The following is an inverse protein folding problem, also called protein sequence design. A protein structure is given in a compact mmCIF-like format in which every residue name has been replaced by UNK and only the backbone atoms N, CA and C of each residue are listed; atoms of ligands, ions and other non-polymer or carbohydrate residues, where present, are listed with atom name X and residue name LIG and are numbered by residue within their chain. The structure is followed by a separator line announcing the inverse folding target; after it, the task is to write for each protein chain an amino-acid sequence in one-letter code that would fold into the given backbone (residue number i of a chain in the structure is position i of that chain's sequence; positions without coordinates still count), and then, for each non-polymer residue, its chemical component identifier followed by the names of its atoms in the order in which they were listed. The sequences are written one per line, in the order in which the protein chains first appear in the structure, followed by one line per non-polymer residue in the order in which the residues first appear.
data_IF_242161568973
#
_entry.id   IF_242161568973
#
_cell.length_a   1.000
_cell.length_b   1.000
_cell.length_c   1.000
_cell.angle_alpha   90.00
_cell.angle_beta   90.00
_cell.angle_gamma   90.00
#
_symmetry.space_group_name_H-M   'P 1'
#
loop_
_entity.id
_entity.type
_entity.pdbx_description
1 polymer ?
#
# COMPACT_ATOMS: atom_id res chain seq x y z
N UNK A 1 16.54 -41.19 14.09
CA UNK A 1 16.21 -43.03 14.80
C UNK A 1 16.47 -43.56 13.30
N UNK A 2 16.88 -44.65 13.43
CA UNK A 2 17.19 -45.84 12.01
C UNK A 2 18.67 -45.72 11.79
N UNK A 3 19.81 -46.54 12.00
CA UNK A 3 20.85 -47.02 11.67
C UNK A 3 21.82 -47.11 11.94
N UNK A 4 21.45 -48.22 12.69
CA UNK A 4 22.24 -49.32 13.97
C UNK A 4 21.89 -50.40 14.12
N UNK A 5 22.97 -51.38 13.38
CA UNK A 5 22.10 -52.85 13.10
C UNK A 5 22.51 -53.66 11.53
N UNK A 6 23.35 -53.57 11.30
CA UNK A 6 23.87 -54.65 10.39
C UNK A 6 25.64 -54.65 10.58
N UNK A 7 26.28 -54.93 12.26
CA UNK A 7 28.04 -55.43 11.88
C UNK A 7 28.18 -55.63 13.01
N UNK A 8 27.45 -56.77 13.61
CA UNK A 8 27.50 -57.91 14.69
C UNK A 8 26.85 -58.91 14.80
N UNK A 9 26.00 -59.51 13.11
CA UNK A 9 25.57 -60.54 13.71
C UNK A 9 26.58 -61.48 13.05
N UNK A 10 27.71 -61.62 12.67
CA UNK A 10 28.66 -62.80 12.20
C UNK A 10 30.22 -62.85 12.82
N UNK A 11 30.28 -62.55 14.31
CA UNK A 11 31.15 -62.83 15.25
C UNK A 11 30.62 -63.97 16.52
N UNK A 12 29.74 -64.17 16.46
CA UNK A 12 28.96 -65.24 17.35
C UNK A 12 28.59 -66.32 17.00
N UNK A 13 28.49 -66.77 16.19
CA UNK A 13 28.24 -68.79 15.62
C UNK A 13 29.70 -69.02 15.64
N UNK A 14 29.73 -69.75 17.11
CA UNK A 14 30.46 -71.00 17.56
C UNK A 14 30.47 -72.17 16.27
N UNK A 15 31.09 -72.59 14.85
CA UNK A 15 31.08 -73.45 14.56
C UNK A 15 32.08 -74.34 14.03
N UNK A 16 32.51 -74.99 14.94
CA UNK A 16 33.07 -76.52 14.90
C UNK A 16 32.34 -77.05 13.66
N UNK A 17 33.06 -77.47 12.54
CA UNK A 17 32.73 -78.29 11.61
C UNK A 17 34.02 -78.90 10.74
N UNK A 18 34.89 -80.11 11.25
CA UNK A 18 35.82 -80.42 10.49
C UNK A 18 34.86 -81.17 9.18
N UNK A 19 35.46 -81.15 8.30
CA UNK A 19 34.46 -81.89 7.47
C UNK A 19 34.25 -81.25 5.67
N UNK A 20 34.61 -82.15 4.90
CA UNK A 20 34.96 -81.74 3.78
C UNK A 20 33.48 -81.20 2.76
N UNK A 21 33.82 -80.44 1.81
CA UNK A 21 33.32 -79.88 0.55
C UNK A 21 33.55 -78.34 0.31
N UNK A 22 34.04 -78.34 -0.96
CA UNK A 22 33.97 -77.03 -1.19
C UNK A 22 32.39 -76.39 -1.38
N UNK A 23 31.96 -75.19 -0.73
CA UNK A 23 30.79 -74.63 -0.51
C UNK A 23 31.02 -73.47 -0.69
N UNK A 24 30.88 -72.59 -2.31
CA UNK A 24 30.38 -71.56 -2.63
C UNK A 24 28.82 -70.91 -1.62
N UNK A 25 28.95 -69.19 -1.35
CA UNK A 25 27.79 -68.72 -0.63
C UNK A 25 27.42 -67.90 -1.52
N UNK A 26 26.13 -67.95 -2.13
CA UNK A 26 25.29 -66.92 -2.42
C UNK A 26 25.01 -65.58 -1.55
N UNK A 27 25.41 -64.62 -1.64
CA UNK A 27 25.12 -63.37 -1.08
C UNK A 27 23.95 -62.74 -1.37
N UNK A 28 22.47 -62.42 -0.98
CA UNK A 28 21.57 -61.99 -1.29
C UNK A 28 20.94 -60.78 -0.40
N UNK A 29 20.55 -59.91 -1.05
CA UNK A 29 20.14 -58.58 -0.69
C UNK A 29 18.51 -59.07 0.19
N UNK A 30 17.87 -57.63 0.77
CA UNK A 30 16.97 -58.04 1.95
C UNK A 30 15.91 -58.47 0.58
N UNK A 31 15.74 -58.30 -0.32
CA UNK A 31 14.37 -58.68 -1.34
C UNK A 31 14.89 -60.00 -2.06
N UNK A 32 15.96 -60.70 -1.60
CA UNK A 32 15.97 -61.97 -1.90
C UNK A 32 16.40 -62.06 -3.33
N UNK A 33 17.50 -61.42 -4.15
CA UNK A 33 17.62 -61.68 -5.38
C UNK A 33 20.12 -61.53 -4.88
N UNK A 34 20.31 -62.29 -5.71
CA UNK A 34 21.80 -62.10 -5.86
C UNK A 34 22.46 -61.23 -5.97
N UNK A 35 23.47 -60.37 -4.83
CA UNK A 35 23.91 -59.25 -5.21
C UNK A 35 25.71 -59.55 -5.35
N UNK A 36 26.04 -61.22 -4.74
CA UNK A 36 27.10 -61.43 -5.38
C UNK A 36 27.11 -63.23 -4.85
N UNK A 37 28.30 -63.86 -5.49
CA UNK A 37 28.69 -65.17 -5.08
C UNK A 37 30.15 -65.45 -4.31
N UNK A 38 30.48 -65.70 -3.28
CA UNK A 38 31.86 -65.92 -3.04
C UNK A 38 32.17 -67.41 -2.92
N UNK A 39 33.60 -67.54 -3.75
CA UNK A 39 34.18 -68.65 -3.67
C UNK A 39 35.06 -68.81 -2.47
N UNK A 40 34.73 -69.71 -1.61
CA UNK A 40 35.47 -69.67 -0.21
C UNK A 40 36.68 -70.39 -0.38
N UNK A 41 37.93 -70.19 -1.47
CA UNK A 41 39.00 -70.62 -1.79
C UNK A 41 40.58 -69.80 -1.06
N UNK A 42 40.92 -70.27 0.11
CA UNK A 42 41.90 -69.55 0.97
C UNK A 42 41.23 -70.02 2.75
N UNK A 43 42.46 -70.96 2.92
CA UNK A 43 42.09 -71.25 4.41
C UNK A 43 43.40 -69.87 5.04
N UNK A 44 43.13 -68.67 5.53
CA UNK A 44 43.68 -67.86 6.11
C UNK A 44 44.32 -68.26 7.28
N UNK A 45 45.79 -67.98 8.02
CA UNK A 45 46.20 -68.44 9.17
C UNK A 45 45.46 -67.56 10.01
N UNK A 46 45.74 -67.86 11.71
CA UNK A 46 45.02 -67.32 12.38
C UNK A 46 45.62 -65.56 12.61
N UNK A 47 46.89 -65.98 12.49
CA UNK A 47 47.51 -64.63 12.47
C UNK A 47 47.12 -63.29 11.29
N UNK A 48 46.23 -64.46 10.27
CA UNK A 48 46.16 -62.98 9.43
C UNK A 48 44.25 -62.79 9.61
N UNK A 49 43.75 -63.29 10.23
CA UNK A 49 42.24 -63.19 10.19
C UNK A 49 42.56 -62.26 11.34
N UNK A 50 43.01 -62.19 12.71
CA UNK A 50 43.29 -61.21 13.06
C UNK A 50 44.03 -60.22 13.33
N UNK A 51 44.64 -59.70 12.12
CA UNK A 51 45.12 -58.75 11.05
C UNK A 51 44.01 -57.91 10.32
N UNK A 52 43.61 -58.37 9.83
CA UNK A 52 42.37 -58.20 9.22
C UNK A 52 41.05 -57.85 10.03
N UNK A 53 40.98 -58.27 11.44
CA UNK A 53 40.14 -57.87 12.41
C UNK A 53 40.18 -56.55 12.90
N UNK A 54 41.77 -56.30 13.31
CA UNK A 54 41.78 -55.30 13.48
C UNK A 54 42.09 -53.90 12.92
N UNK A 55 42.27 -54.71 11.19
CA UNK A 55 42.05 -53.75 10.31
C UNK A 55 41.08 -52.68 10.39
N UNK A 56 40.00 -53.98 10.38
CA UNK A 56 38.86 -53.72 10.26
C UNK A 56 37.88 -52.73 11.60
N UNK A 57 38.22 -53.15 12.87
CA UNK A 57 38.10 -52.59 14.12
C UNK A 57 38.75 -50.89 14.01
N UNK A 58 39.70 -50.99 13.58
CA UNK A 58 40.60 -49.46 12.90
C UNK A 58 40.04 -48.28 12.30
N UNK A 59 39.33 -48.89 10.81
CA UNK A 59 38.27 -48.81 10.43
C UNK A 59 37.00 -48.13 10.71
N UNK A 60 36.49 -48.84 11.46
CA UNK A 60 35.50 -48.66 12.20
C UNK A 60 35.45 -47.62 13.27
N UNK A 61 36.07 -47.49 14.00
CA UNK A 61 36.92 -46.39 14.83
C UNK A 61 36.96 -45.04 14.38
N UNK A 62 37.35 -44.85 12.63
CA UNK A 62 37.57 -43.71 12.48
C UNK A 62 36.14 -43.39 11.52
N UNK A 63 35.58 -44.50 11.09
CA UNK A 63 34.57 -43.82 10.64
C UNK A 63 33.18 -43.40 11.75
N UNK A 64 33.34 -43.94 12.96
CA UNK A 64 32.81 -43.38 14.00
C UNK A 64 32.97 -42.24 14.14
N UNK A 65 34.58 -41.95 14.59
CA UNK A 65 35.15 -40.45 14.53
C UNK A 65 34.61 -39.71 13.60
N UNK A 66 35.04 -39.71 12.25
CA UNK A 66 34.25 -38.97 11.14
C UNK A 66 32.75 -38.70 11.49
N UNK A 67 32.33 -39.26 11.65
CA UNK A 67 30.81 -39.03 11.99
C UNK A 67 30.14 -38.48 13.33
N UNK A 68 31.03 -38.56 13.84
CA UNK A 68 31.44 -37.75 15.37
C UNK A 68 31.92 -36.24 15.19
N UNK A 69 32.53 -35.79 14.18
CA UNK A 69 33.44 -34.97 14.11
C UNK A 69 32.21 -34.21 13.11
N UNK A 70 31.97 -35.20 11.68
CA UNK A 70 30.61 -34.46 11.18
C UNK A 70 29.40 -33.96 11.71
N UNK A 71 28.90 -34.55 12.58
CA UNK A 71 27.44 -34.52 13.77
C UNK A 71 28.05 -32.91 14.81
N UNK A 72 29.75 -32.29 14.62
CA UNK A 72 29.93 -31.82 15.82
C UNK A 72 30.17 -30.41 15.26
N UNK A 73 30.24 -31.00 13.84
CA UNK A 73 30.58 -29.66 12.77
C UNK A 73 29.11 -29.00 12.31
N UNK A 74 28.35 -29.71 11.87
CA UNK A 74 26.58 -29.89 12.08
C UNK A 74 25.83 -28.91 13.31
N UNK A 75 26.02 -29.49 14.40
CA UNK A 75 25.88 -28.45 15.26
C UNK A 75 26.58 -27.14 15.47
N UNK A 76 28.14 -26.97 15.53
CA UNK A 76 28.42 -26.08 15.37
C UNK A 76 27.75 -24.81 14.43
N UNK A 77 27.72 -25.36 13.58
CA UNK A 77 27.26 -24.40 11.94
C UNK A 77 25.55 -24.22 12.72
N UNK A 78 24.70 -24.85 12.90
CA UNK A 78 23.38 -24.54 13.56
C UNK A 78 23.48 -23.29 14.63
N UNK A 79 24.41 -23.93 16.07
CA UNK A 79 24.18 -22.52 16.86
C UNK A 79 24.87 -21.00 16.30
N UNK A 80 25.96 -21.33 15.18
CA UNK A 80 26.39 -20.02 14.98
C UNK A 80 25.44 -19.23 14.00
N UNK A 81 24.46 -20.14 13.57
CA UNK A 81 23.28 -19.73 12.24
C UNK A 81 22.30 -19.17 13.30
N UNK A 82 21.95 -20.05 14.54
CA UNK A 82 20.52 -19.39 15.53
C UNK A 82 21.12 -18.09 16.37
N UNK A 83 22.84 -18.04 16.59
CA UNK A 83 23.67 -16.62 17.37
C UNK A 83 23.04 -15.48 16.22
N UNK A 84 23.67 -15.70 15.14
CA UNK A 84 23.83 -14.38 13.80
C UNK A 84 21.98 -14.26 13.91
N UNK A 85 21.25 -15.47 13.77
CA UNK A 85 19.79 -14.92 13.72
C UNK A 85 19.06 -13.89 15.02
N UNK A 86 19.56 -14.95 16.03
CA UNK A 86 18.88 -13.73 17.05
C UNK A 86 19.70 -12.22 17.25
N UNK A 87 20.95 -12.15 16.85
CA UNK A 87 21.68 -10.67 16.29
C UNK A 87 20.91 -9.88 15.75
N UNK A 88 20.52 -10.77 14.38
CA UNK A 88 19.75 -9.94 13.25
C UNK A 88 18.19 -9.53 13.89
N UNK A 89 17.39 -10.49 14.79
CA UNK A 89 16.37 -10.37 15.11
C UNK A 89 16.64 -9.25 16.26
N UNK A 90 17.52 -9.00 17.04
CA UNK A 90 17.78 -7.69 18.10
C UNK A 90 18.19 -6.36 17.31
N UNK A 91 18.95 -6.80 16.19
CA UNK A 91 19.29 -5.51 15.84
C UNK A 91 18.06 -4.49 15.01
N UNK A 92 16.93 -5.62 14.96
CA UNK A 92 15.75 -5.54 13.73
C UNK A 92 14.70 -4.52 14.88
N UNK A 93 14.76 -5.44 16.24
CA UNK A 93 13.99 -4.59 17.26
C UNK A 93 14.51 -3.35 17.51
N UNK A 94 15.49 -3.29 17.90
CA UNK A 94 16.36 -1.93 18.38
C UNK A 94 16.23 -0.82 17.53
N UNK A 95 15.97 -1.33 16.08
CA UNK A 95 15.83 -0.26 15.17
C UNK A 95 14.04 0.50 15.22
N UNK A 96 13.71 -1.05 15.25
CA UNK A 96 12.27 0.00 15.47
C UNK A 96 12.01 0.32 16.80
N UNK A 97 12.68 0.13 17.76
CA UNK A 97 12.20 1.01 19.12
C UNK A 97 12.66 2.22 18.79
N UNK A 98 13.87 2.71 17.97
CA UNK A 98 14.73 4.03 17.83
C UNK A 98 13.62 4.26 17.11
N UNK A 99 13.10 4.22 16.10
CA UNK A 99 12.31 4.48 15.32
C UNK A 99 10.73 5.16 15.45
N UNK A 100 10.24 4.47 16.72
CA UNK A 100 9.10 4.21 17.90
C UNK A 100 9.52 5.60 18.61
N UNK A 101 10.18 6.00 19.48
CA UNK A 101 10.99 6.53 19.96
C UNK A 101 11.05 7.86 18.71
N UNK A 102 11.66 8.07 18.21
CA UNK A 102 11.69 9.38 17.10
C UNK A 102 10.42 9.58 16.80
N UNK A 103 9.23 8.78 16.41
CA UNK A 103 8.08 9.15 16.42
C UNK A 103 7.09 9.98 17.60
N UNK A 104 7.63 8.96 18.51
CA UNK A 104 7.21 9.47 20.03
C UNK A 104 7.22 10.87 20.32
N UNK A 105 8.76 11.15 19.89
CA UNK A 105 8.82 12.58 20.53
C UNK A 105 8.16 13.93 19.09
N UNK A 106 7.28 13.50 18.35
CA UNK A 106 6.84 14.39 17.98
C UNK A 106 5.29 14.15 18.09
N UNK A 107 4.63 15.50 18.27
CA UNK A 107 3.46 15.48 18.87
C UNK A 107 2.16 16.53 18.17
N UNK A 108 1.57 16.89 17.62
CA UNK A 108 0.93 17.41 17.05
C UNK A 108 -0.40 18.05 17.77
N UNK A 109 -1.07 19.20 18.15
CA UNK A 109 -2.25 19.98 18.51
C UNK A 109 -3.19 20.62 17.48
N UNK A 110 -4.16 20.21 17.01
CA UNK A 110 -5.25 21.15 16.45
C UNK A 110 -5.33 22.21 17.15
N UNK A 111 -5.37 23.62 15.45
CA UNK A 111 -5.92 24.53 15.69
C UNK A 111 -6.64 24.88 14.47
N UNK A 112 -7.07 23.63 14.31
CA UNK A 112 -8.21 24.46 13.00
C UNK A 112 -8.54 23.03 11.79
N UNK A 113 -9.00 23.82 10.48
CA UNK A 113 -9.28 22.82 9.61
C UNK A 113 -8.94 23.49 8.18
N UNK A 114 -8.35 22.91 7.55
CA UNK A 114 -8.65 23.49 5.97
C UNK A 114 -9.26 22.24 4.79
N UNK A 115 -10.37 22.53 4.19
CA UNK A 115 -11.27 22.22 3.33
C UNK A 115 -10.79 22.43 2.05
N UNK A 116 -9.98 21.09 1.12
CA UNK A 116 -10.09 21.96 -0.30
C UNK A 116 -10.99 21.25 -0.84
N UNK A 117 -11.44 22.20 -2.04
CA UNK A 117 -12.68 21.97 -3.11
C UNK A 117 -11.92 21.70 -4.79
N UNK A 118 -12.69 20.61 -5.37
CA UNK A 118 -11.86 20.58 -6.62
C UNK A 118 -13.44 19.89 -7.25
N UNK A 119 -12.91 19.91 -8.58
CA UNK A 119 -13.89 19.54 -9.43
C UNK A 119 -14.19 18.26 -10.05
N UNK A 120 -15.37 17.69 -10.88
CA UNK A 120 -15.32 16.38 -11.22
C UNK A 120 -14.06 16.05 -11.95
N UNK A 121 -13.57 16.52 -12.34
CA UNK A 121 -11.92 15.87 -13.02
C UNK A 121 -11.02 15.86 -12.27
N UNK A 122 -11.03 16.45 -10.75
CA UNK A 122 -10.35 16.78 -9.62
C UNK A 122 -9.22 17.75 -9.78
N UNK A 123 -9.15 18.81 -10.34
CA UNK A 123 -8.51 19.73 -10.50
C UNK A 123 -9.05 20.51 -9.27
N UNK A 124 -8.26 21.66 -8.47
CA UNK A 124 -8.78 22.03 -7.25
C UNK A 124 -9.18 23.86 -7.78
N UNK A 125 -10.55 23.79 -7.14
CA UNK A 125 -10.78 25.19 -7.59
C UNK A 125 -10.78 26.10 -6.40
N UNK A 126 -10.52 25.75 -4.95
CA UNK A 126 -9.62 26.30 -4.08
C UNK A 126 -9.74 25.72 -2.42
N UNK A 127 -10.00 26.16 -2.00
CA UNK A 127 -9.99 26.33 -0.25
C UNK A 127 -10.62 27.26 0.72
N UNK A 128 -11.23 26.28 1.86
CA UNK A 128 -11.71 27.15 3.12
C UNK A 128 -11.18 27.26 4.44
N UNK A 129 -10.40 27.72 4.70
CA UNK A 129 -9.42 27.21 6.31
C UNK A 129 -10.18 28.20 7.30
N UNK A 130 -10.32 27.15 8.67
CA UNK A 130 -10.89 27.48 9.54
C UNK A 130 -10.24 27.59 10.25
N UNK A 131 -10.28 28.68 11.20
CA UNK A 131 -9.27 28.99 12.54
C UNK A 131 -9.88 29.68 13.32
N UNK A 132 -10.20 29.52 14.78
CA UNK A 132 -11.40 30.71 15.77
C UNK A 132 -12.05 31.47 15.38
N UNK A 133 -12.97 30.54 14.89
CA UNK A 133 -14.12 30.87 14.62
C UNK A 133 -14.13 32.02 12.88
N UNK A 134 -13.48 32.25 12.81
CA UNK A 134 -13.21 32.54 11.00
C UNK A 134 -12.85 31.50 10.27
N UNK A 135 -13.42 31.74 8.87
CA UNK A 135 -13.11 30.88 7.35
C UNK A 135 -12.68 31.94 6.68
N UNK A 136 -11.49 31.28 6.30
CA UNK A 136 -10.81 32.19 5.21
C UNK A 136 -11.15 31.63 3.72
N UNK A 137 -11.45 31.67 2.56
CA UNK A 137 -11.96 31.14 1.47
C UNK A 137 -11.17 31.66 0.63
N UNK A 138 -10.02 30.83 -0.40
CA UNK A 138 -9.13 30.95 -1.57
C UNK A 138 -9.92 30.10 -3.13
N UNK A 139 -9.26 31.06 -3.88
CA UNK A 139 -9.85 30.64 -4.86
C UNK A 139 -8.68 29.75 -6.07
N UNK A 140 -8.51 28.75 -7.26
CA UNK A 140 -7.96 27.98 -6.82
C UNK A 140 -5.99 28.29 -7.10
N UNK A 141 -6.89 29.91 -7.38
CA UNK A 141 -5.08 30.51 -7.59
C UNK A 141 -4.69 31.10 -6.28
N UNK A 142 -5.20 30.64 -5.01
CA UNK A 142 -5.00 30.81 -4.00
C UNK A 142 -5.29 32.52 -3.18
N UNK A 143 -5.95 33.50 -4.02
CA UNK A 143 -6.66 34.43 -3.67
C UNK A 143 -7.25 34.40 -2.75
N UNK A 144 -7.27 35.31 -1.99
CA UNK A 144 -8.64 35.26 -1.18
C UNK A 144 -9.35 35.75 -1.43
N UNK A 145 -11.10 35.07 -1.49
CA UNK A 145 -11.88 35.80 -2.25
C UNK A 145 -13.51 35.96 -1.32
N UNK A 146 -13.12 35.73 0.00
CA UNK A 146 -14.32 35.52 0.96
C UNK A 146 -13.25 35.36 2.44
N UNK A 147 -14.28 35.71 3.35
CA UNK A 147 -14.44 35.06 4.68
C UNK A 147 -15.44 35.54 5.65
N UNK A 148 -15.49 34.55 6.33
CA UNK A 148 -16.84 33.95 7.41
C UNK A 148 -16.78 34.45 8.98
N UNK A 149 -16.98 35.47 9.32
CA UNK A 149 -16.48 35.36 10.95
C UNK A 149 -17.76 35.24 11.89
N UNK A 150 -17.53 34.45 12.87
CA UNK A 150 -18.90 33.91 13.83
C UNK A 150 -18.75 35.06 15.00
N UNK A 151 -19.43 35.90 14.99
CA UNK A 151 -19.88 37.32 15.95
C UNK A 151 -21.07 37.39 16.54
N UNK A 152 -21.36 37.47 17.68
CA UNK A 152 -22.42 37.88 18.49
C UNK A 152 -23.67 36.64 17.83
N UNK A 153 -23.25 35.69 17.59
CA UNK A 153 -24.49 34.34 17.37
C UNK A 153 -24.80 34.78 15.98
N UNK A 154 -24.17 35.37 15.13
CA UNK A 154 -24.15 35.58 13.74
C UNK A 154 -22.89 35.10 13.06
N UNK A 155 -23.30 35.41 11.86
CA UNK A 155 -21.86 34.59 10.93
C UNK A 155 -22.03 35.54 9.97
N UNK A 156 -20.77 36.29 10.06
CA UNK A 156 -20.62 37.40 8.96
C UNK A 156 -20.17 37.48 7.13
N UNK A 157 -20.30 37.32 6.22
CA UNK A 157 -19.62 37.30 5.20
C UNK A 157 -18.79 38.53 4.93
N UNK A 158 -17.75 38.34 4.35
CA UNK A 158 -17.09 39.59 3.29
C UNK A 158 -16.21 38.89 2.35
N UNK A 159 -16.07 39.70 1.33
CA UNK A 159 -16.02 39.87 0.37
C UNK A 159 -14.42 39.37 0.65
N UNK A 160 -13.31 39.18 -0.96
CA UNK A 160 -11.82 39.41 -0.61
C UNK A 160 -11.08 40.50 -0.51
N UNK A 161 -11.71 41.69 -0.83
CA UNK A 161 -11.35 43.02 -0.48
C UNK A 161 -11.68 43.12 1.30
N UNK A 162 -12.54 42.83 2.04
CA UNK A 162 -12.84 42.55 3.35
C UNK A 162 -14.26 43.68 3.52
N UNK A 163 -14.79 43.43 2.48
CA UNK A 163 -16.20 44.57 2.44
C UNK A 163 -17.16 43.56 2.89
N UNK A 164 -18.64 44.03 4.13
CA UNK A 164 -19.49 42.63 3.97
C UNK A 164 -20.47 42.89 3.21
N UNK A 165 -20.56 41.65 2.87
CA UNK A 165 -21.72 41.10 1.96
C UNK A 165 -22.85 40.55 2.43
N UNK A 166 -22.85 40.26 3.66
CA UNK A 166 -23.76 39.59 4.11
C UNK A 166 -24.12 39.37 5.78
N UNK A 167 -24.97 38.22 6.07
CA UNK A 167 -25.25 37.97 7.17
C UNK A 167 -25.95 36.74 7.21
N UNK A 168 -25.76 35.96 8.08
CA UNK A 168 -26.44 34.56 8.62
C UNK A 168 -26.54 34.31 10.12
N UNK A 169 -27.90 34.47 10.58
CA UNK A 169 -28.41 34.20 11.72
C UNK A 169 -29.32 32.97 11.62
N UNK A 170 -29.07 31.99 12.72
CA UNK A 170 -29.81 30.71 13.00
C UNK A 170 -29.90 30.64 14.28
N UNK A 171 -31.53 30.53 15.02
CA UNK A 171 -32.29 30.34 15.65
C UNK A 171 -33.37 29.68 15.70
N UNK A 172 -34.00 28.74 16.49
CA UNK A 172 -35.06 27.71 16.34
C UNK A 172 -35.42 26.98 15.07
N UNK A 173 -34.04 26.40 14.54
CA UNK A 173 -34.27 25.65 13.06
C UNK A 173 -33.91 26.22 12.18
N UNK A 174 -34.30 27.72 12.45
CA UNK A 174 -34.70 28.61 11.23
C UNK A 174 -33.55 29.39 10.94
N UNK A 175 -32.89 29.37 9.97
CA UNK A 175 -31.42 30.08 9.19
C UNK A 175 -32.20 31.25 8.64
N UNK A 176 -31.88 32.71 8.79
CA UNK A 176 -32.00 34.01 7.45
C UNK A 176 -30.66 34.45 7.14
N UNK A 177 -30.77 34.30 6.08
CA UNK A 177 -29.54 35.21 4.94
C UNK A 177 -30.25 36.64 4.83
N UNK A 178 -28.86 37.23 5.16
CA UNK A 178 -29.35 38.82 4.86
C UNK A 178 -28.38 39.12 4.09
N UNK A 179 -28.38 40.47 3.00
CA UNK A 179 -27.81 41.31 1.71
C UNK A 179 -27.00 41.95 2.97
N UNK A 180 -25.77 42.76 2.17
CA UNK A 180 -25.11 43.66 2.73
C UNK A 180 -26.13 45.11 3.26
N UNK A 181 -27.07 45.36 2.85
CA UNK A 181 -28.15 46.24 3.19
C UNK A 181 -28.47 45.71 4.59
N UNK A 182 -28.58 44.65 4.49
CA UNK A 182 -29.44 44.07 5.92
C UNK A 182 -30.65 43.48 5.85
N UNK A 183 -30.84 43.93 4.53
CA UNK A 183 -32.47 42.33 4.17
C UNK A 183 -32.21 41.34 3.84
N UNK A 184 -33.52 40.69 4.33
CA UNK A 184 -33.26 38.82 4.41
C UNK A 184 -33.55 38.80 2.57
N UNK A 185 -32.49 37.74 2.12
CA UNK A 185 -32.58 37.30 0.99
C UNK A 185 -32.55 35.88 0.82
N UNK A 186 -32.69 35.23 2.02
CA UNK A 186 -32.91 33.88 2.01
C UNK A 186 -33.55 33.25 3.31
N UNK A 187 -34.45 32.47 3.59
CA UNK A 187 -34.67 31.92 4.48
C UNK A 187 -34.70 30.43 4.54
N UNK A 188 -33.92 29.19 5.70
CA UNK A 188 -34.34 27.76 5.55
C UNK A 188 -34.80 27.68 6.50
N UNK A 189 -35.69 26.87 7.03
CA UNK A 189 -36.50 25.99 7.52
C UNK A 189 -36.23 24.62 7.94
N UNK A 190 -35.55 23.92 8.83
CA UNK A 190 -35.43 23.07 9.18
C UNK A 190 -36.01 22.03 10.36
N UNK A 191 -36.46 20.92 9.51
CA UNK A 191 -37.78 20.17 10.53
C UNK A 191 -37.37 18.56 10.45
N UNK A 192 -36.95 18.41 11.69
CA UNK A 192 -36.38 16.72 11.20
C UNK A 192 -34.98 16.75 10.33
N UNK A 193 -35.14 16.35 9.86
CA UNK A 193 -34.08 15.59 8.40
C UNK A 193 -34.28 16.42 7.39
N UNK A 194 -35.70 17.09 7.04
CA UNK A 194 -36.05 18.04 5.95
C UNK A 194 -35.72 19.69 6.40
N UNK A 195 -35.01 19.85 5.06
CA UNK A 195 -34.74 21.81 5.30
C UNK A 195 -35.62 22.21 3.93
N UNK A 196 -36.13 23.30 4.01
CA UNK A 196 -36.93 23.63 2.71
C UNK A 196 -36.09 25.05 2.93
N UNK A 197 -35.94 25.43 1.90
CA UNK A 197 -35.72 27.01 1.31
C UNK A 197 -36.60 28.09 0.78
N UNK A 198 -36.32 28.88 0.79
CA UNK A 198 -37.07 30.35 0.70
C UNK A 198 -36.22 31.12 -0.05
N UNK A 199 -37.09 32.12 -0.87
CA UNK A 199 -36.09 33.38 -1.63
C UNK A 199 -36.93 34.50 -0.47
N UNK A 200 -36.45 35.32 -1.12
CA UNK A 200 -36.89 37.08 -0.19
C UNK A 200 -38.28 37.23 -0.32
N UNK A 201 -38.89 36.62 -0.85
CA UNK A 201 -40.44 36.89 -1.16
C UNK A 201 -41.04 35.89 -0.51
N UNK A 202 -40.45 35.27 0.49
CA UNK A 202 -40.90 33.83 0.92
C UNK A 202 -41.75 32.83 0.31
N UNK A 203 -41.63 32.45 -1.10
CA UNK A 203 -41.68 31.24 -1.95
C UNK A 203 -40.60 30.17 -1.55
N UNK A 204 -41.18 29.13 -2.33
CA UNK A 204 -40.09 28.04 -1.43
C UNK A 204 -39.24 27.76 -2.95
N UNK A 205 -37.87 27.86 -3.03
CA UNK A 205 -36.85 27.50 -4.16
C UNK A 205 -36.74 25.90 -4.09
N UNK A 206 -37.03 25.26 -2.74
CA UNK A 206 -36.13 23.77 -3.01
C UNK A 206 -36.61 23.19 -1.90
N UNK A 207 -35.93 21.68 -1.30
CA UNK A 207 -36.15 21.14 -0.05
C UNK A 207 -33.94 20.56 -0.38
N UNK A 208 -33.82 20.13 1.04
CA UNK A 208 -33.05 18.96 1.20
C UNK A 208 -33.43 18.01 2.34
N UNK A 209 -33.31 17.11 2.03
CA UNK A 209 -33.71 15.50 3.48
C UNK A 209 -32.20 14.90 3.53
N UNK A 210 -31.91 14.92 4.61
CA UNK A 210 -30.50 14.37 5.18
C UNK A 210 -31.03 12.78 5.60
N UNK A 211 -30.03 11.71 5.50
CA UNK A 211 -30.45 10.47 5.30
C UNK A 211 -29.22 10.10 5.49
N UNK A 212 -28.92 9.95 7.26
CA UNK A 212 -27.79 9.25 7.77
C UNK A 212 -26.55 10.52 7.03
N UNK A 213 -25.61 9.54 6.06
CA UNK A 213 -24.33 10.69 5.18
C UNK A 213 -24.54 11.06 4.27
N UNK A 214 -25.84 11.02 3.65
CA UNK A 214 -26.22 11.41 2.58
C UNK A 214 -27.23 12.18 2.33
N UNK A 215 -27.35 13.63 1.91
CA UNK A 215 -28.00 14.73 1.64
C UNK A 215 -29.31 14.85 0.47
N UNK A 216 -29.62 14.62 0.11
CA UNK A 216 -30.87 14.70 -1.39
C UNK A 216 -31.34 16.19 -1.43
N UNK A 217 -31.02 16.60 -2.63
CA UNK A 217 -31.64 18.13 -3.32
C UNK A 217 -32.69 18.02 -3.77
N UNK A 218 -33.87 18.46 -3.79
CA UNK A 218 -34.88 18.89 -4.78
C UNK A 218 -35.22 19.89 -4.92
N UNK A 219 -35.90 20.22 -6.25
CA UNK A 219 -36.43 21.65 -7.20
C UNK A 219 -37.90 21.58 -6.31
N UNK A 220 -38.36 22.78 -6.51
CA UNK A 220 -39.50 22.97 -6.10
C UNK A 220 -40.82 22.28 -6.87
N UNK A 221 -40.54 21.55 -7.63
CA UNK A 221 -41.24 20.56 -8.41
C UNK A 221 -41.10 19.00 -8.00
N UNK A 222 -40.12 19.24 -6.80
CA UNK A 222 -39.78 17.88 -6.42
C UNK A 222 -39.17 16.82 -7.04
N UNK A 223 -38.90 16.81 -8.16
CA UNK A 223 -37.28 16.42 -9.13
C UNK A 223 -36.09 16.23 -8.29
N UNK A 224 -35.37 15.39 -8.08
CA UNK A 224 -34.41 15.43 -7.42
C UNK A 224 -33.17 16.30 -8.38
N UNK A 225 -32.72 16.98 -7.42
CA UNK A 225 -31.41 18.58 -8.53
C UNK A 225 -30.01 18.12 -7.93
N UNK A 226 -29.66 17.10 -7.13
CA UNK A 226 -28.82 16.01 -6.84
C UNK A 226 -28.07 16.00 -5.18
N UNK A 227 -27.33 15.49 -5.05
CA UNK A 227 -27.20 14.68 -4.20
C UNK A 227 -25.72 15.07 -3.28
N UNK A 228 -25.01 14.95 -1.81
CA UNK A 228 -24.15 15.35 -1.19
C UNK A 228 -23.84 13.79 0.05
N UNK A 229 -22.90 13.33 -0.59
CA UNK A 229 -22.51 12.49 0.42
C UNK A 229 -21.22 12.62 1.32
N UNK A 230 -21.17 12.59 2.73
CA UNK A 230 -20.74 12.85 3.34
C UNK A 230 -19.73 11.89 4.38
N UNK A 231 -18.24 11.72 4.83
CA UNK A 231 -17.49 10.38 4.91
C UNK A 231 -16.70 11.47 5.91
N UNK A 232 -16.04 10.68 6.76
CA UNK A 232 -14.71 11.53 7.64
C UNK A 232 -13.62 12.03 6.72
N UNK A 233 -13.59 13.46 6.82
CA UNK A 233 -12.65 14.25 5.93
C UNK A 233 -13.23 14.26 4.49
N UNK A 234 -13.95 13.91 3.61
CA UNK A 234 -14.34 14.02 2.61
C UNK A 234 -15.62 14.19 2.11
N UNK A 235 -16.10 14.95 1.47
CA UNK A 235 -17.57 15.31 1.28
C UNK A 235 -17.48 14.94 -1.08
N UNK A 236 -18.41 14.29 -0.81
CA UNK A 236 -18.75 14.07 -2.58
C UNK A 236 -20.38 14.95 -3.20
N UNK A 237 -20.20 15.78 -4.21
CA UNK A 237 -21.41 16.30 -4.94
C UNK A 237 -21.50 15.56 -5.47
N UNK A 238 -22.97 15.21 -6.18
CA UNK A 238 -23.43 14.08 -7.51
C UNK A 238 -24.70 15.37 -7.70
N UNK A 239 -24.28 15.29 -9.29
CA UNK A 239 -25.96 15.59 -10.43
C UNK A 239 -27.04 14.90 -9.74
N UNK A 240 -28.27 15.47 -10.74
CA UNK A 240 -29.16 14.21 -10.59
C UNK A 240 -28.83 12.68 -11.30
N UNK A 241 -28.35 12.64 -11.98
CA UNK A 241 -27.99 11.46 -12.31
C UNK A 241 -26.70 10.69 -11.98
N UNK A 242 -26.31 11.15 -10.72
CA UNK A 242 -25.62 10.59 -9.65
C UNK A 242 -24.22 10.43 -10.33
N UNK A 243 -23.82 11.52 -11.23
CA UNK A 243 -22.45 12.03 -11.79
C UNK A 243 -21.69 12.86 -10.45
N UNK A 244 -20.38 12.43 -10.43
CA UNK A 244 -19.93 13.11 -9.44
C UNK A 244 -19.26 14.79 -10.38
N UNK A 245 -19.86 15.72 -9.65
CA UNK A 245 -19.98 17.25 -9.85
C UNK A 245 -18.71 17.96 -8.78
N UNK A 246 -17.91 17.40 -8.04
CA UNK A 246 -17.25 17.99 -7.35
C UNK A 246 -16.68 17.00 -6.01
N UNK A 247 -15.64 17.12 -5.48
CA UNK A 247 -15.03 16.63 -4.15
C UNK A 247 -15.01 17.80 -3.07
N UNK A 248 -14.39 17.60 -1.66
CA UNK A 248 -14.06 18.08 -1.27
C UNK A 248 -13.12 17.18 -0.35
N UNK A 249 -12.19 17.72 0.58
CA UNK A 249 -11.10 17.31 1.36
C UNK A 249 -10.45 17.87 2.22
N UNK A 250 -10.70 17.50 3.76
CA UNK A 250 -10.73 18.31 5.29
C UNK A 250 -9.77 17.92 5.39
N UNK A 251 -8.90 18.14 5.92
CA UNK A 251 -7.67 18.41 6.94
C UNK A 251 -7.41 19.20 8.13
N UNK A 252 -6.73 18.48 9.26
CA UNK A 252 -6.83 19.37 10.22
C UNK A 252 -5.35 20.07 10.60
N UNK A 253 -5.71 21.36 10.72
CA UNK A 253 -4.44 22.49 10.67
C UNK A 253 -3.70 22.03 12.02
N UNK A 254 -2.48 21.93 12.54
CA UNK A 254 -2.23 21.84 13.97
C UNK A 254 -0.37 22.98 14.06
N UNK A 255 -0.07 22.47 15.27
CA UNK A 255 0.75 23.29 15.86
C UNK A 255 1.92 21.49 16.11
N UNK A 256 2.66 21.74 15.40
CA UNK A 256 3.87 20.72 15.73
C UNK A 256 4.93 20.89 16.55
N UNK A 257 5.15 19.58 17.44
CA UNK A 257 5.98 19.66 18.31
C UNK A 257 7.04 18.78 18.39
N UNK A 258 8.15 18.81 18.95
CA UNK A 258 9.57 18.05 18.82
C UNK A 258 9.52 18.24 20.10
N UNK A 259 10.03 17.09 21.25
CA UNK A 259 10.15 17.20 22.44
C UNK A 259 9.52 18.19 23.21
N UNK A 260 8.01 18.36 23.07
CA UNK A 260 7.18 19.38 23.80
C UNK A 260 7.59 20.72 23.03
N UNK A 261 8.77 21.05 21.92
CA UNK A 261 9.12 22.37 21.70
C UNK A 261 8.52 22.78 20.48
N UNK A 262 7.61 23.93 20.45
CA UNK A 262 6.83 24.19 19.02
C UNK A 262 7.88 24.20 18.08
N UNK A 263 7.88 23.26 16.57
CA UNK A 263 8.57 23.57 15.77
C UNK A 263 8.15 23.82 14.68
N UNK A 264 6.81 23.75 14.34
CA UNK A 264 6.21 24.09 13.10
C UNK A 264 4.70 24.16 13.43
N UNK A 265 3.84 25.37 12.58
CA UNK A 265 2.70 25.73 12.41
C UNK A 265 2.03 25.86 11.43
N UNK A 266 1.11 24.84 10.68
CA UNK A 266 0.93 24.81 9.50
C UNK A 266 0.10 26.18 9.32
N UNK A 267 0.24 26.59 7.90
CA UNK A 267 0.32 27.56 7.34
C UNK A 267 -0.99 27.31 5.87
N UNK A 268 -2.18 27.49 5.97
CA UNK A 268 -2.98 27.65 4.94
C UNK A 268 -2.83 27.71 3.63
N UNK A 269 -2.13 28.95 3.39
CA UNK A 269 -1.97 29.28 2.18
C UNK A 269 -0.67 28.78 1.85
N UNK A 270 0.21 27.87 2.54
CA UNK A 270 1.07 26.86 1.70
C UNK A 270 0.54 25.88 1.66
N UNK A 271 0.08 25.20 2.81
CA UNK A 271 -0.83 23.83 2.37
C UNK A 271 -1.51 24.40 1.15
N UNK A 272 -2.35 24.98 0.63
CA UNK A 272 -3.27 25.24 -0.59
C UNK A 272 -2.25 24.91 -2.06
N UNK A 273 -1.23 26.27 -1.94
CA UNK A 273 0.08 25.86 -2.86
C UNK A 273 0.35 24.39 -2.79
N UNK A 274 0.51 23.84 -1.89
CA UNK A 274 1.19 22.03 -2.01
C UNK A 274 -0.33 21.24 -2.85
N UNK A 275 -1.42 21.82 -2.42
CA UNK A 275 -2.13 20.72 -2.90
C UNK A 275 -2.23 20.87 -4.28
N UNK A 276 -2.57 22.12 -4.71
CA UNK A 276 -2.50 22.68 -5.70
C UNK A 276 -1.78 21.93 -7.07
N UNK A 277 -0.22 21.97 -6.39
CA UNK A 277 0.83 21.15 -7.04
C UNK A 277 0.06 19.30 -7.20
N UNK A 278 0.34 19.00 -6.09
CA UNK A 278 -0.63 17.83 -5.79
C UNK A 278 -1.50 17.27 -6.72
N UNK A 279 -2.56 17.90 -6.78
CA UNK A 279 -3.77 17.85 -7.53
C UNK A 279 -3.41 18.30 -8.99
N UNK A 280 -2.54 18.93 -9.39
CA UNK A 280 -2.28 19.06 -10.95
C UNK A 280 -1.34 17.90 -11.44
N UNK A 281 -0.45 17.21 -10.77
CA UNK A 281 0.73 16.24 -11.02
C UNK A 281 -0.44 14.93 -11.23
N UNK A 282 -1.33 14.79 -10.40
CA UNK A 282 -2.09 13.82 -9.86
C UNK A 282 -3.14 13.47 -11.31
N UNK A 283 -3.76 14.40 -11.76
CA UNK A 283 -4.86 15.20 -13.03
C UNK A 283 -3.74 14.52 -14.35
N UNK A 284 -2.50 15.38 -14.43
CA UNK A 284 -1.03 14.50 -15.26
C UNK A 284 -1.24 13.13 -15.73
N UNK A 285 -0.70 12.74 -14.43
CA UNK A 285 -0.46 11.48 -13.78
C UNK A 285 -1.45 10.58 -14.57
N UNK A 286 -2.60 10.46 -14.01
CA UNK A 286 -4.30 10.00 -15.07
C UNK A 286 -4.43 10.56 -16.37
N UNK A 287 -3.96 11.58 -16.60
CA UNK A 287 -3.84 11.62 -18.03
C UNK A 287 -3.16 11.26 -19.02
N UNK A 288 -2.11 11.31 -18.05
CA UNK A 288 -0.24 10.10 -18.99
C UNK A 288 -0.81 8.42 -18.60
N UNK A 289 -1.77 8.25 -17.61
CA UNK A 289 -2.14 6.25 -18.03
C UNK A 289 -3.41 6.32 -18.88
N UNK A 290 -4.27 7.37 -18.80
CA UNK A 290 -5.35 6.75 -19.70
C UNK A 290 -4.65 7.24 -20.95
N UNK A 291 -3.33 8.08 -21.48
CA UNK A 291 -2.96 8.01 -22.68
C UNK A 291 -2.04 6.68 -23.46
N UNK A 292 -1.52 6.09 -21.94
CA UNK A 292 -0.26 5.09 -21.76
C UNK A 292 -1.66 3.76 -22.15
N UNK A 293 -2.71 3.95 -21.60
CA UNK A 293 -3.99 2.70 -21.69
C UNK A 293 -4.50 2.47 -23.12
N UNK A 294 -3.75 4.02 -24.27
CA UNK A 294 -4.34 4.07 -25.13
C UNK A 294 -2.76 4.31 -26.47
N UNK A 295 -1.62 4.09 -25.43
CA UNK A 295 -0.57 3.94 -26.43
C UNK A 295 0.93 3.44 -25.52
N UNK A 296 1.02 1.96 -26.33
CA UNK A 296 2.31 1.29 -25.83
C UNK A 296 3.79 1.12 -26.85
N UNK A 297 4.73 1.69 -26.39
CA UNK A 297 5.95 1.93 -26.98
C UNK A 297 6.68 0.67 -26.87
N UNK A 298 7.61 -0.08 -27.57
CA UNK A 298 7.79 -1.00 -27.72
C UNK A 298 8.93 -0.76 -28.75
N UNK A 299 10.15 -1.02 -27.59
CA UNK A 299 11.74 -0.87 -28.53
C UNK A 299 12.53 -2.04 -28.61
N UNK A 300 12.81 -2.64 -30.28
CA UNK A 300 13.38 -3.35 -30.61
C UNK A 300 15.03 -3.16 -30.94
N UNK A 301 15.46 -3.70 -30.30
CA UNK A 301 17.43 -3.88 -30.11
C UNK A 301 17.24 -5.15 -30.92
N UNK A 302 18.83 -4.74 -31.75
CA UNK A 302 19.95 -5.65 -31.90
C UNK A 302 20.77 -6.56 -31.09
N UNK A 303 21.14 -7.43 -31.42
CA UNK A 303 22.56 -8.30 -30.54
C UNK A 303 23.39 -8.08 -30.03
N UNK A 304 23.38 -6.83 -30.43
CA UNK A 304 24.75 -5.71 -29.91
C UNK A 304 24.08 -4.50 -29.50
N UNK A 305 22.56 -4.39 -28.93
CA UNK A 305 22.17 -3.87 -27.79
C UNK A 305 21.78 -2.27 -28.45
N UNK A 306 21.83 -2.22 -29.61
CA UNK A 306 21.67 -1.07 -30.73
C UNK A 306 19.85 -1.00 -31.46
N UNK A 307 19.51 -0.39 -31.14
CA UNK A 307 18.04 0.23 -31.28
C UNK A 307 17.73 -0.05 -32.32
N UNK A 308 17.03 -0.83 -32.97
CA UNK A 308 16.46 -1.23 -34.71
C UNK A 308 15.25 -0.64 -34.92
N UNK A 309 14.27 -0.47 -34.11
CA UNK A 309 12.83 -0.83 -34.21
C UNK A 309 12.13 0.31 -32.92
N UNK A 310 11.24 1.24 -33.48
CA UNK A 310 10.40 1.51 -32.10
C UNK A 310 8.91 1.46 -32.76
N UNK A 311 7.82 0.73 -31.77
CA UNK A 311 6.62 0.14 -32.54
C UNK A 311 5.76 1.15 -31.50
N UNK A 312 4.58 1.90 -31.56
CA UNK A 312 4.12 2.41 -30.71
C UNK A 312 2.65 2.39 -31.19
N UNK A 313 1.79 0.94 -30.20
CA UNK A 313 0.43 0.82 -30.58
C UNK A 313 -1.13 1.91 -29.90
N UNK A 314 -1.19 2.42 -30.65
CA UNK A 314 -2.52 3.27 -29.94
C UNK A 314 -3.04 3.36 -30.64
N UNK A 315 -5.09 3.89 -29.82
CA UNK A 315 -6.10 4.08 -30.89
C UNK A 315 -6.12 2.96 -32.30
N UNK A 316 -5.97 2.17 -32.02
CA UNK A 316 -6.42 1.21 -32.84
C UNK A 316 -5.48 1.01 -34.20
N UNK A 317 -4.13 2.04 -33.83
CA UNK A 317 -3.02 2.15 -34.64
C UNK A 317 -1.78 1.40 -34.14
N UNK A 318 -0.89 0.57 -34.94
CA UNK A 318 0.51 0.60 -34.51
C UNK A 318 1.42 1.47 -35.83
N UNK A 319 1.61 2.01 -35.27
CA UNK A 319 3.24 3.01 -36.25
C UNK A 319 4.50 1.98 -35.78
N UNK A 320 5.19 2.15 -36.69
CA UNK A 320 6.07 1.93 -36.59
C UNK A 320 7.50 2.67 -37.71
N UNK A 321 8.86 2.79 -36.43
CA UNK A 321 9.86 3.32 -36.71
C UNK A 321 10.61 2.98 -36.92
N UNK A 322 12.05 3.29 -37.35
CA UNK A 322 13.35 2.57 -38.23
C UNK A 322 14.19 3.50 -36.91
N UNK A 323 15.38 3.15 -36.83
CA UNK A 323 16.28 3.19 -35.90
C UNK A 323 17.04 5.03 -35.80
N UNK A 324 16.62 5.68 -36.77
CA UNK A 324 16.47 7.65 -37.26
C UNK A 324 15.20 7.29 -37.05
N UNK A 325 14.53 7.13 -36.60
CA UNK A 325 13.21 7.89 -36.29
C UNK A 325 12.17 7.93 -37.69
N UNK A 326 12.62 7.51 -38.58
CA UNK A 326 11.73 7.57 -39.78
C UNK A 326 10.49 6.52 -39.65
N UNK A 327 9.44 7.27 -40.55
CA UNK A 327 8.20 6.57 -40.48
C UNK A 327 8.18 5.38 -40.78
N UNK A 328 8.00 3.90 -40.85
CA UNK A 328 8.27 2.58 -41.61
C UNK A 328 6.72 2.51 -41.68
N UNK A 329 5.85 2.67 -41.04
CA UNK A 329 4.34 2.77 -41.46
C UNK A 329 3.27 2.52 -40.95
N UNK A 330 1.95 2.13 -40.81
CA UNK A 330 1.19 2.48 -40.02
C UNK A 330 0.24 1.64 -40.26
N UNK A 331 -0.46 0.45 -39.24
CA UNK A 331 -1.22 -0.56 -39.45
C UNK A 331 -2.23 -0.77 -38.47
N UNK A 332 -3.32 -1.06 -38.47
CA UNK A 332 -4.55 -0.87 -37.79
C UNK A 332 -4.62 -2.46 -36.46
N UNK A 333 -4.54 -2.03 -35.64
CA UNK A 333 -4.45 -3.00 -34.44
C UNK A 333 -5.76 -3.60 -34.57
N UNK A 334 -5.39 -4.80 -35.34
CA UNK A 334 -6.57 -6.26 -35.58
C UNK A 334 -6.98 -6.65 -36.82
N UNK A 335 -6.03 -6.14 -37.71
CA UNK A 335 -5.86 -6.87 -39.01
C UNK A 335 -4.77 -8.22 -39.02
N UNK A 336 -5.69 -9.62 -38.80
CA UNK A 336 -4.50 -10.66 -38.78
C UNK A 336 -3.72 -10.45 -39.22
#
# INVERSE_FOLDING_TARGET
MKMIGTWCAALLAGFLAVGTAAETVEIRDNSGNIVGRADLDGYYSSDELNRKLDEARKDMQRLLEEQRRKAADETARQVRQAIENERANQARMRLEIEREIERLKTSYSPIGTITFYYDAAGYLTGSAAETDGAVVRRNAAGTVIGTELIEGGKTLYYDGSGNLTGARVVSGGTALVYNAAGEVYSREVTTGELTTYYNAAGRVTGTSRKAGNSTVFRNTAGYMTGTVTETPGRTTWYDDMGIVTGTARTEALCRKFYEGKLVAVDNPAELHERRKQEAAMNVQTAQARRNEAGRKTVRHYDVNGRLIATTESGGGTIRRYGAAGEHMGTTAAGSR
#
